data_IF_269332049504
#
_entry.id   IF_269332049504
#
_cell.length_a   1.000
_cell.length_b   1.000
_cell.length_c   1.000
_cell.angle_alpha   90.00
_cell.angle_beta   90.00
_cell.angle_gamma   90.00
#
_symmetry.space_group_name_H-M   'P 1'
#
loop_
_entity.id
_entity.type
_entity.pdbx_description
1 polymer ?
#
# COMPACT_ATOMS: atom_id res chain seq x y z
N UNK A 1 11.37 -22.28 -2.30
CA UNK A 1 10.93 -20.57 -2.42
C UNK A 1 9.52 -20.69 -1.95
N UNK A 2 8.71 -21.36 -3.12
CA UNK A 2 7.00 -21.07 -2.67
C UNK A 2 6.61 -21.28 -1.13
N UNK A 3 6.78 -22.60 -0.52
CA UNK A 3 7.05 -22.97 0.58
C UNK A 3 7.30 -22.58 2.01
N UNK A 4 8.09 -21.30 1.59
CA UNK A 4 8.81 -20.56 2.61
C UNK A 4 7.64 -19.17 2.81
N UNK A 5 7.86 -18.90 1.56
CA UNK A 5 7.06 -17.74 1.24
C UNK A 5 5.61 -17.57 2.01
N UNK A 6 4.55 -18.49 1.40
CA UNK A 6 3.60 -19.09 2.19
C UNK A 6 3.36 -18.98 3.69
N UNK A 7 4.81 -19.85 4.37
CA UNK A 7 4.66 -20.07 5.25
C UNK A 7 5.17 -18.51 6.25
N UNK A 8 5.54 -17.72 5.61
CA UNK A 8 6.27 -16.48 6.14
C UNK A 8 4.74 -15.66 6.09
N UNK A 9 4.18 -15.57 5.17
CA UNK A 9 3.12 -14.71 4.86
C UNK A 9 1.70 -15.39 6.02
N UNK A 10 1.73 -16.71 6.17
CA UNK A 10 0.78 -17.39 7.34
C UNK A 10 1.21 -16.66 8.72
N UNK A 11 2.27 -16.48 8.96
CA UNK A 11 3.06 -16.09 9.98
C UNK A 11 2.29 -14.39 10.29
N UNK A 12 3.28 -13.81 9.03
CA UNK A 12 2.36 -12.45 9.44
C UNK A 12 1.02 -11.82 9.65
N UNK A 13 0.33 -13.29 9.60
CA UNK A 13 -1.27 -13.17 9.68
C UNK A 13 -1.80 -13.60 10.72
N UNK A 14 -0.72 -14.05 11.52
CA UNK A 14 -1.37 -14.90 13.11
C UNK A 14 -1.78 -16.30 12.80
N UNK A 15 -1.49 -16.67 11.26
CA UNK A 15 -2.39 -17.95 10.65
C UNK A 15 -1.00 -19.30 11.07
N UNK A 16 -1.71 -20.34 11.28
CA UNK A 16 -0.67 -21.53 11.11
C UNK A 16 0.17 -22.03 10.58
N UNK A 17 1.10 -21.87 10.97
CA UNK A 17 2.28 -22.84 9.52
C UNK A 17 1.78 -23.93 8.80
N UNK A 18 2.07 -24.26 7.90
CA UNK A 18 1.87 -25.72 7.07
C UNK A 18 3.28 -26.41 7.35
N UNK A 19 3.13 -27.40 7.61
CA UNK A 19 3.95 -28.28 7.61
C UNK A 19 4.83 -29.06 5.79
N UNK A 20 5.68 -29.57 6.10
CA UNK A 20 6.20 -29.75 5.09
C UNK A 20 5.23 -31.11 4.28
N UNK A 21 4.86 -31.98 5.06
CA UNK A 21 3.84 -33.12 4.36
C UNK A 21 2.91 -32.17 4.30
N UNK A 22 1.91 -31.85 5.21
CA UNK A 22 0.47 -30.48 4.36
C UNK A 22 0.67 -29.80 3.61
N UNK A 23 1.97 -29.37 2.82
CA UNK A 23 1.98 -28.79 1.90
C UNK A 23 1.93 -29.81 0.56
N UNK A 24 2.92 -30.51 0.70
CA UNK A 24 2.83 -31.57 -0.38
C UNK A 24 1.42 -32.61 -0.98
N UNK A 25 0.77 -32.27 0.08
CA UNK A 25 -0.37 -32.88 0.52
C UNK A 25 -1.66 -31.74 -0.61
N UNK A 26 -0.92 -30.81 -0.70
CA UNK A 26 -2.52 -29.83 -1.37
C UNK A 26 -2.21 -30.37 -3.03
N UNK A 27 -3.29 -30.11 -3.28
CA UNK A 27 -3.52 -30.14 -5.11
C UNK A 27 -3.80 -28.85 -5.41
N UNK A 28 -3.45 -28.89 -6.56
CA UNK A 28 -3.21 -27.58 -7.86
C UNK A 28 -3.86 -26.59 -7.53
N UNK A 29 -5.32 -27.01 -7.25
CA UNK A 29 -6.75 -25.93 -6.97
C UNK A 29 -6.45 -25.90 -5.62
N UNK A 30 -6.19 -26.05 -3.95
CA UNK A 30 -6.12 -26.45 -2.83
C UNK A 30 -4.92 -24.84 -2.58
N UNK A 31 -3.98 -24.94 -4.02
CA UNK A 31 -2.69 -24.56 -3.62
C UNK A 31 -2.46 -22.86 -4.10
N UNK A 32 -3.70 -23.15 -5.29
CA UNK A 32 -4.22 -21.90 -6.24
C UNK A 32 -4.61 -21.27 -5.30
N UNK A 33 -6.26 -21.90 -4.68
CA UNK A 33 -6.82 -20.81 -3.44
C UNK A 33 -6.42 -20.40 -2.42
N UNK A 34 -5.18 -21.03 -1.61
CA UNK A 34 -4.87 -20.98 -0.47
C UNK A 34 -3.46 -19.41 -1.26
N UNK A 35 -2.48 -19.65 -2.34
CA UNK A 35 -2.21 -18.28 -2.97
C UNK A 35 -3.28 -17.54 -3.05
N UNK A 36 -4.38 -17.55 -3.68
CA UNK A 36 -5.09 -16.61 -4.05
C UNK A 36 -5.58 -15.67 -2.68
N UNK A 37 -5.90 -16.75 -1.47
CA UNK A 37 -6.48 -15.82 -0.09
C UNK A 37 -5.13 -15.07 0.35
N UNK A 38 -4.01 -15.30 0.08
CA UNK A 38 -2.98 -14.33 0.23
C UNK A 38 -2.54 -13.49 -0.26
N UNK A 39 -3.30 -13.16 -1.43
CA UNK A 39 -3.13 -11.92 -2.31
C UNK A 39 -1.60 -11.64 -3.07
N UNK A 40 -0.45 -12.08 -2.74
CA UNK A 40 0.28 -12.16 -3.70
C UNK A 40 0.25 -13.04 -4.87
N UNK A 41 0.66 -12.17 -5.75
CA UNK A 41 0.56 -13.16 -6.95
C UNK A 41 2.03 -14.15 -6.99
N UNK A 42 1.74 -15.49 -7.31
CA UNK A 42 2.01 -16.70 -7.50
C UNK A 42 3.50 -16.76 -8.31
N UNK A 43 3.85 -16.25 -9.41
CA UNK A 43 5.13 -16.05 -9.90
C UNK A 43 6.14 -15.15 -9.01
N UNK A 44 5.41 -13.99 -8.31
CA UNK A 44 6.12 -13.08 -6.95
C UNK A 44 6.72 -14.49 -5.69
N UNK A 45 5.58 -15.09 -5.49
CA UNK A 45 6.31 -16.11 -4.35
C UNK A 45 7.14 -17.42 -4.61
N UNK A 46 7.17 -17.26 -6.12
CA UNK A 46 8.27 -18.02 -6.74
C UNK A 46 9.31 -18.20 -6.80
N UNK A 47 9.50 -16.89 -6.51
CA UNK A 47 10.75 -16.27 -7.70
C UNK A 47 11.77 -16.00 -6.72
N UNK A 48 11.18 -14.87 -5.75
CA UNK A 48 11.94 -14.08 -4.61
C UNK A 48 11.82 -14.63 -3.59
N UNK A 49 12.96 -14.42 -2.41
CA UNK A 49 12.44 -14.11 -0.89
C UNK A 49 12.02 -13.15 -0.15
N UNK A 50 10.33 -13.59 -0.28
CA UNK A 50 9.65 -12.47 0.35
C UNK A 50 10.19 -11.84 1.79
N UNK A 51 9.93 -12.72 2.54
CA UNK A 51 10.60 -12.51 4.10
C UNK A 51 12.02 -11.51 4.08
N UNK A 52 13.17 -11.95 3.48
CA UNK A 52 14.22 -10.98 3.24
C UNK A 52 13.85 -9.77 2.44
N UNK A 53 12.81 -9.76 1.94
CA UNK A 53 12.31 -8.59 0.67
C UNK A 53 11.35 -7.39 1.88
N UNK A 54 10.62 -8.09 2.35
CA UNK A 54 10.02 -6.93 3.65
C UNK A 54 10.72 -6.54 4.58
N UNK A 55 11.76 -7.80 4.76
CA UNK A 55 12.66 -7.20 6.09
C UNK A 55 13.49 -5.63 5.38
N UNK A 56 14.46 -6.07 4.35
CA UNK A 56 14.68 -5.11 3.71
C UNK A 56 13.89 -3.35 3.72
N UNK A 57 13.07 -3.93 3.15
CA UNK A 57 11.84 -2.58 3.46
C UNK A 57 11.82 -2.29 4.51
N UNK A 58 11.30 -2.68 5.90
CA UNK A 58 11.20 -2.37 7.07
C UNK A 58 12.56 -1.58 7.87
N UNK A 59 13.25 -1.64 7.16
CA UNK A 59 15.08 -1.46 7.51
C UNK A 59 14.89 -0.13 7.23
N UNK A 60 14.04 0.38 6.38
CA UNK A 60 13.92 1.78 5.42
C UNK A 60 14.15 2.69 6.65
N UNK A 61 14.90 4.09 6.77
CA UNK A 61 13.98 4.88 7.44
C UNK A 61 13.12 5.69 6.82
N UNK A 62 12.01 5.66 6.68
CA UNK A 62 10.82 6.55 6.47
C UNK A 62 10.82 7.78 6.65
N UNK A 63 10.44 8.85 6.07
CA UNK A 63 10.34 10.04 6.53
C UNK A 63 8.96 10.49 5.84
N UNK A 64 8.33 10.45 4.52
CA UNK A 64 7.04 10.36 4.22
C UNK A 64 6.39 9.29 3.50
N UNK A 65 5.39 9.08 4.09
CA UNK A 65 4.39 8.28 3.23
C UNK A 65 3.85 8.75 2.30
N UNK A 66 3.54 8.11 1.43
CA UNK A 66 2.64 8.77 0.30
C UNK A 66 1.73 8.24 -0.34
N UNK A 67 0.33 8.50 -0.54
CA UNK A 67 -0.68 7.53 -0.54
C UNK A 67 -1.67 8.01 -2.14
N UNK A 68 -1.42 7.13 -2.84
CA UNK A 68 -3.03 7.07 -3.73
C UNK A 68 -4.68 7.46 -3.27
N UNK A 69 -5.24 7.86 -4.08
CA UNK A 69 -6.90 8.02 -3.45
C UNK A 69 -7.55 6.81 -3.63
N UNK A 70 -7.39 6.73 -5.15
CA UNK A 70 -8.80 5.76 -5.74
C UNK A 70 -8.32 4.40 -5.99
N UNK A 71 -9.06 3.69 -5.04
CA UNK A 71 -8.50 2.40 -4.94
C UNK A 71 -7.38 1.53 -3.52
N UNK A 72 -7.04 2.74 -3.10
CA UNK A 72 -6.31 2.70 -2.02
C UNK A 72 -6.61 3.49 -1.00
N UNK A 73 -6.93 5.18 -0.50
CA UNK A 73 -8.17 5.49 0.31
C UNK A 73 -9.16 5.26 0.21
N UNK A 74 -9.92 4.89 -1.14
CA UNK A 74 -11.29 4.79 -1.18
C UNK A 74 -11.07 3.36 -1.50
N UNK A 75 -12.09 2.55 -2.00
CA UNK A 75 -12.54 1.26 -2.38
C UNK A 75 -12.66 1.72 -4.22
N UNK A 76 -11.78 2.79 -4.73
CA UNK A 76 -11.61 2.87 -5.80
C UNK A 76 -13.28 3.40 -6.20
N UNK A 77 -14.51 2.93 -5.81
CA UNK A 77 -15.87 3.64 -6.09
C UNK A 77 -15.64 5.36 -6.39
N UNK A 78 -16.17 5.62 -7.40
CA UNK A 78 -17.30 7.07 -7.56
C UNK A 78 -18.58 7.34 -7.52
N UNK A 79 -18.76 8.34 -7.07
CA UNK A 79 -20.36 8.59 -6.62
C UNK A 79 -20.54 9.64 -7.51
N UNK A 80 -21.42 9.54 -8.60
CA UNK A 80 -21.80 11.09 -9.58
C UNK A 80 -23.20 11.10 -8.93
N UNK A 81 -23.50 12.75 -9.00
CA UNK A 81 -24.09 13.27 -8.82
C UNK A 81 -24.58 13.76 -10.58
N UNK A 82 -25.48 14.65 -10.73
CA UNK A 82 -25.78 15.40 -12.03
C UNK A 82 -24.57 16.50 -12.65
N UNK A 83 -24.06 17.05 -11.40
CA UNK A 83 -23.20 17.87 -11.65
C UNK A 83 -21.45 17.41 -11.78
N UNK A 84 -21.31 15.65 -11.96
CA UNK A 84 -20.07 15.22 -12.31
C UNK A 84 -19.65 14.25 -10.65
N UNK A 85 -18.64 14.21 -10.35
CA UNK A 85 -18.23 13.09 -9.27
C UNK A 85 -18.40 14.46 -7.99
N UNK A 86 -19.18 13.66 -7.20
CA UNK A 86 -19.84 14.39 -5.84
C UNK A 86 -19.15 13.60 -4.46
N UNK A 87 -19.02 12.25 -4.88
CA UNK A 87 -18.89 11.94 -3.32
C UNK A 87 -17.47 10.31 -3.70
N UNK A 88 -16.73 10.71 -2.33
CA UNK A 88 -16.05 9.44 -2.54
C UNK A 88 -15.76 8.78 -0.94
N UNK A 89 -15.98 7.30 -0.55
CA UNK A 89 -16.07 7.15 0.78
C UNK A 89 -14.72 6.48 1.23
N UNK A 90 -14.26 7.18 2.40
CA UNK A 90 -12.99 6.85 2.89
C UNK A 90 -13.06 6.15 4.46
N UNK A 91 -11.99 5.64 4.55
CA UNK A 91 -12.25 4.86 5.97
C UNK A 91 -12.05 5.72 7.35
N UNK A 92 -12.31 5.39 8.29
CA UNK A 92 -12.19 6.04 9.68
C UNK A 92 -10.84 5.05 10.45
N UNK A 93 -11.12 4.25 10.34
CA UNK A 93 -9.69 3.46 10.37
C UNK A 93 -8.30 4.10 10.00
N UNK A 94 -8.38 4.12 9.00
CA UNK A 94 -6.92 4.55 8.05
C UNK A 94 -6.59 5.80 8.48
N UNK A 95 -8.08 7.08 8.88
CA UNK A 95 -7.71 8.32 9.16
C UNK A 95 -7.25 8.04 10.61
N UNK A 96 -7.59 7.62 11.13
CA UNK A 96 -6.76 7.51 12.66
C UNK A 96 -5.23 6.77 12.97
N UNK A 97 -4.72 5.82 11.96
CA UNK A 97 -3.88 5.15 11.74
C UNK A 97 -2.95 6.69 11.29
N UNK A 98 -2.95 7.36 10.33
CA UNK A 98 -2.33 8.34 9.53
C UNK A 98 -2.10 9.66 10.34
N UNK A 99 -2.89 10.19 11.67
CA UNK A 99 -2.71 10.76 12.88
C UNK A 99 -1.88 10.37 13.52
N UNK A 100 -1.82 9.27 14.11
CA UNK A 100 -0.82 8.55 15.22
C UNK A 100 0.12 8.56 14.90
N UNK A 101 0.32 8.33 13.44
CA UNK A 101 1.63 8.15 12.69
C UNK A 101 2.32 9.75 12.77
N UNK A 102 1.46 10.55 12.00
CA UNK A 102 1.95 11.86 12.05
C UNK A 102 2.10 12.46 13.47
N UNK A 103 2.00 12.19 14.38
CA UNK A 103 2.11 12.61 16.15
C UNK A 103 3.52 11.90 15.95
N UNK A 104 3.94 11.10 15.67
CA UNK A 104 5.07 10.22 15.70
C UNK A 104 6.38 11.12 14.80
N UNK A 105 6.17 11.91 14.18
CA UNK A 105 7.05 12.95 13.21
C UNK A 105 6.71 12.00 11.81
N UNK A 106 6.02 11.08 11.28
CA UNK A 106 6.14 10.91 10.11
C UNK A 106 4.84 11.63 8.80
N UNK A 107 5.51 12.30 8.25
CA UNK A 107 5.28 13.06 7.17
C UNK A 107 3.75 12.36 6.28
N UNK A 108 3.08 12.99 5.70
CA UNK A 108 2.28 12.52 4.70
C UNK A 108 2.10 13.45 3.47
N UNK A 109 1.58 12.76 2.54
CA UNK A 109 1.35 13.24 1.13
C UNK A 109 0.12 12.60 0.31
N UNK A 110 -0.46 12.92 -0.76
CA UNK A 110 -1.16 12.46 -1.62
C UNK A 110 -1.08 12.44 -2.77
N UNK A 111 -0.73 11.99 -3.76
CA UNK A 111 -0.87 12.10 -5.29
C UNK A 111 -1.93 11.27 -5.93
N UNK A 112 -2.91 12.13 -6.04
CA UNK A 112 -4.28 11.65 -6.93
C UNK A 112 -4.08 12.14 -8.40
N UNK A 113 -4.53 11.43 -9.47
CA UNK A 113 -4.73 11.12 -10.52
C UNK A 113 -6.44 11.78 -11.30
N UNK A 114 -7.24 12.43 -10.27
CA UNK A 114 -8.44 13.16 -10.59
C UNK A 114 -8.39 13.99 -11.01
N UNK A 115 -9.34 14.67 -11.83
CA UNK A 115 -9.81 16.16 -12.80
C UNK A 115 -10.31 16.81 -11.64
N UNK A 116 -11.42 16.15 -10.47
CA UNK A 116 -12.09 16.89 -9.38
C UNK A 116 -11.54 16.61 -8.38
N UNK A 117 -10.88 17.90 -7.34
CA UNK A 117 -10.12 17.09 -5.98
C UNK A 117 -10.37 17.82 -4.96
N UNK A 118 -12.25 18.61 -4.64
CA UNK A 118 -12.08 19.31 -3.60
C UNK A 118 -12.43 17.84 -2.82
N UNK A 119 -13.29 17.22 -2.44
CA UNK A 119 -13.09 16.09 -1.50
C UNK A 119 -12.09 15.45 -1.14
N UNK A 120 -11.21 15.25 -2.11
CA UNK A 120 -9.89 14.99 -1.47
C UNK A 120 -8.74 16.05 -0.58
N UNK A 121 -9.06 16.92 -1.11
CA UNK A 121 -8.54 18.12 -0.75
C UNK A 121 -9.03 18.37 0.97
N UNK A 122 -10.38 18.14 1.13
CA UNK A 122 -11.08 18.32 2.60
C UNK A 122 -10.63 17.39 3.30
N UNK A 123 -10.52 15.84 2.96
CA UNK A 123 -10.16 14.78 3.58
C UNK A 123 -8.63 15.09 4.23
N UNK A 124 -7.46 15.67 3.79
CA UNK A 124 -6.33 16.17 3.51
C UNK A 124 -6.32 16.76 4.81
N UNK A 125 -6.62 18.01 4.82
CA UNK A 125 -6.56 19.08 5.27
C UNK A 125 -7.15 18.41 7.36
N UNK A 126 -8.36 17.63 6.88
CA UNK A 126 -8.97 17.02 7.89
C UNK A 126 -7.65 16.22 9.01
N UNK A 127 -6.78 15.58 8.28
CA UNK A 127 -6.03 14.59 8.45
C UNK A 127 -4.60 15.51 8.92
N UNK A 128 -4.29 16.57 8.73
CA UNK A 128 -3.44 17.45 8.49
C UNK A 128 -1.97 16.91 7.80
N UNK A 129 -2.77 16.40 6.43
CA UNK A 129 -1.94 16.19 4.88
C UNK A 129 -1.33 17.19 4.59
N UNK A 130 -0.30 17.47 4.62
CA UNK A 130 0.13 18.86 3.79
C UNK A 130 0.75 18.91 2.31
N UNK A 131 1.27 17.63 2.05
CA UNK A 131 1.58 17.45 0.44
C UNK A 131 0.60 17.31 -0.22
N UNK A 132 -0.36 17.64 -0.70
CA UNK A 132 -1.47 17.25 -1.95
C UNK A 132 -1.30 17.27 -3.29
N UNK A 133 -1.25 16.37 -4.04
CA UNK A 133 -1.29 16.80 -5.47
C UNK A 133 -2.58 15.98 -6.12
N UNK A 134 -3.43 16.79 -6.94
CA UNK A 134 -4.17 16.38 -7.38
C UNK A 134 -4.41 16.64 -9.33
N UNK A 135 -4.32 15.88 -10.13
CA UNK A 135 -3.91 16.30 -11.49
C UNK A 135 -3.65 15.66 -11.99
N UNK A 136 -3.61 15.48 -13.34
CA UNK A 136 -3.02 14.66 -14.78
C UNK A 136 -1.72 14.51 -14.55
N UNK A 137 -0.74 15.55 -14.26
CA UNK A 137 0.66 15.54 -14.27
C UNK A 137 1.29 13.99 -13.82
N UNK A 138 2.06 13.09 -14.28
CA UNK A 138 2.68 11.84 -13.86
C UNK A 138 2.75 11.63 -12.22
N UNK A 139 2.61 10.77 -12.02
CA UNK A 139 2.89 10.78 -10.10
C UNK A 139 4.37 10.83 -9.54
N UNK A 140 5.06 10.16 -10.40
CA UNK A 140 6.52 10.00 -10.58
C UNK A 140 7.00 11.64 -10.54
N UNK A 141 6.91 12.51 -11.55
CA UNK A 141 7.34 13.45 -11.33
C UNK A 141 6.66 14.68 -10.34
N UNK A 142 5.29 14.16 -9.93
CA UNK A 142 5.35 14.94 -9.01
C UNK A 142 6.21 14.72 -7.08
N UNK A 143 6.60 12.97 -7.44
CA UNK A 143 7.24 13.07 -6.22
C UNK A 143 8.44 13.32 -6.57
N UNK A 144 8.60 13.01 -7.40
CA UNK A 144 10.74 13.61 -7.37
C UNK A 144 10.72 15.36 -7.21
N UNK A 145 9.57 15.99 -7.49
CA UNK A 145 9.19 17.43 -7.45
C UNK A 145 9.37 17.76 -5.51
N UNK A 146 8.79 17.09 -5.04
CA UNK A 146 8.65 16.94 -3.40
C UNK A 146 9.76 16.23 -2.71
N UNK A 147 10.59 15.23 -3.34
CA UNK A 147 11.64 14.60 -2.56
C UNK A 147 13.10 16.24 -3.01
N UNK A 148 13.04 16.38 -3.86
CA UNK A 148 14.11 17.71 -4.37
C UNK A 148 13.79 18.66 -3.52
N UNK A 149 11.97 19.20 -3.04
CA UNK A 149 12.63 20.38 -2.37
C UNK A 149 13.09 19.80 -0.91
N UNK A 150 12.46 18.78 -0.21
CA UNK A 150 12.44 18.03 1.09
C UNK A 150 14.43 17.68 1.32
N UNK A 151 14.62 17.65 0.28
CA UNK A 151 16.21 17.03 0.10
C UNK A 151 16.57 15.33 0.39
N UNK A 152 15.64 14.68 0.15
CA UNK A 152 15.14 13.25 0.57
C UNK A 152 15.49 12.65 -0.53
N UNK A 153 15.55 11.10 -0.35
CA UNK A 153 15.95 10.48 -1.70
C UNK A 153 14.69 9.15 -1.20
N UNK A 154 14.50 8.53 -2.83
CA UNK A 154 13.24 7.79 -2.80
C UNK A 154 13.40 6.33 -1.45
N UNK A 155 14.65 6.28 -0.99
CA UNK A 155 14.99 5.51 0.09
C UNK A 155 14.22 5.63 1.63
N UNK A 156 13.87 6.80 1.35
CA UNK A 156 13.27 7.21 2.82
C UNK A 156 11.64 7.69 2.50
N UNK A 157 11.05 6.97 1.44
CA UNK A 157 9.65 7.11 1.29
C UNK A 157 9.07 5.71 1.36
N UNK A 158 7.69 5.96 1.67
CA UNK A 158 7.31 4.89 1.85
C UNK A 158 6.06 5.30 0.51
N UNK A 159 5.53 4.12 -0.56
CA UNK A 159 4.37 4.68 -1.61
C UNK A 159 2.98 3.46 -0.97
N UNK A 160 1.72 3.80 -1.68
CA UNK A 160 0.56 2.45 -1.57
C UNK A 160 0.26 3.36 -2.60
N UNK A 161 0.00 2.20 -4.05
CA UNK A 161 -0.65 2.67 -5.22
C UNK A 161 -1.71 0.84 -5.27
N UNK A 162 -2.45 1.35 -6.59
CA UNK A 162 -3.46 0.29 -6.71
C UNK A 162 -3.39 0.24 -8.36
N UNK A 163 -2.38 0.70 -9.01
CA UNK A 163 -2.87 0.34 -10.39
C UNK A 163 -1.51 0.82 -11.38
N UNK A 164 -1.79 0.35 -12.54
CA UNK A 164 -0.45 0.78 -13.38
C UNK A 164 0.33 1.96 -13.34
N UNK A 165 -0.24 3.04 -13.30
CA UNK A 165 -0.08 4.53 -12.65
C UNK A 165 0.88 4.17 -11.51
N UNK A 166 0.92 4.26 -10.70
CA UNK A 166 1.72 3.74 -9.68
C UNK A 166 3.04 2.97 -9.83
N UNK A 167 2.80 1.97 -10.72
CA UNK A 167 4.31 1.62 -10.82
C UNK A 167 5.52 1.80 -10.52
N UNK A 168 5.52 2.77 -12.01
CA UNK A 168 6.90 3.48 -11.54
C UNK A 168 7.48 4.41 -10.55
N UNK A 169 6.56 4.67 -8.82
CA UNK A 169 6.94 4.74 -7.96
C UNK A 169 7.39 3.73 -6.81
N UNK A 170 6.31 2.54 -7.18
CA UNK A 170 6.55 1.28 -6.21
C UNK A 170 7.77 0.75 -6.86
N UNK A 171 8.45 0.56 -7.17
CA UNK A 171 9.58 0.63 -8.33
C UNK A 171 10.44 0.92 -7.48
N UNK A 172 10.58 2.50 -7.80
CA UNK A 172 11.76 3.18 -7.17
C UNK A 172 12.07 3.63 -5.30
N UNK A 173 10.43 3.25 -4.80
CA UNK A 173 10.53 3.95 -3.34
C UNK A 173 11.26 3.19 -2.29
N UNK A 174 11.52 3.16 -1.34
CA UNK A 174 12.23 2.33 0.09
C UNK A 174 11.68 1.07 0.64
N UNK A 175 10.10 1.72 0.45
CA UNK A 175 9.12 0.59 0.93
C UNK A 175 7.71 1.12 -0.01
N UNK A 176 7.40 -0.03 -1.18
CA UNK A 176 6.46 -0.11 -1.33
C UNK A 176 4.90 -0.92 -0.94
N UNK A 177 3.65 -1.01 -1.49
CA UNK A 177 2.80 -1.48 -0.83
C UNK A 177 1.91 -1.16 -1.78
N UNK A 178 1.12 -2.24 -1.98
CA UNK A 178 -0.18 -2.47 -3.21
C UNK A 178 -1.28 -2.65 -2.19
N UNK A 179 -2.73 -3.05 -1.88
CA UNK A 179 -3.79 -2.55 -1.73
C UNK A 179 -3.80 -4.68 -2.35
N UNK A 180 -4.62 -5.74 -1.53
CA UNK A 180 -4.72 -7.23 -2.15
C UNK A 180 -5.26 -6.69 -3.18
N UNK A 181 -7.00 -6.14 -3.85
CA UNK A 181 -7.61 -5.76 -4.65
C UNK A 181 -6.58 -5.26 -6.04
N UNK A 182 -5.62 -4.73 -5.51
CA UNK A 182 -4.58 -3.79 -6.65
C UNK A 182 -4.66 -4.59 -8.31
N UNK A 183 -4.45 -4.15 -8.87
CA UNK A 183 -3.80 -4.86 -10.32
C UNK A 183 -2.82 -5.50 -10.23
N UNK A 184 -2.44 -6.51 -10.86
CA UNK A 184 -1.70 -7.54 -11.02
C UNK A 184 -0.01 -6.55 -11.01
N UNK A 185 -0.01 -5.88 -11.84
CA UNK A 185 1.52 -5.28 -11.91
C UNK A 185 1.82 -4.79 -10.65
N UNK A 186 0.94 -3.70 -10.01
CA UNK A 186 0.74 -2.69 -8.28
C UNK A 186 1.31 -4.50 -7.55
N UNK A 187 1.09 -4.91 -7.79
CA UNK A 187 1.31 -5.96 -6.89
C UNK A 187 2.57 -7.00 -7.15
N UNK A 188 2.95 -6.90 -7.82
CA UNK A 188 4.30 -7.71 -7.92
C UNK A 188 5.28 -6.33 -8.19
N UNK A 189 5.13 -5.17 -8.34
CA UNK A 189 6.10 -4.00 -8.09
C UNK A 189 6.14 -4.08 -6.29
N UNK A 190 5.10 -4.05 -5.87
CA UNK A 190 5.15 -3.47 -3.68
C UNK A 190 6.17 -4.86 -3.30
N UNK A 191 6.89 -4.52 -2.18
CA UNK A 191 7.34 -5.41 -1.23
C UNK A 191 6.58 -5.97 -0.51
N UNK A 192 5.51 -5.02 -0.71
CA UNK A 192 4.10 -5.37 0.71
C UNK A 192 2.76 -5.53 0.27
N UNK A 193 2.00 -6.42 -0.04
CA UNK A 193 0.96 -6.54 -0.76
C UNK A 193 -0.46 -7.05 0.97
N UNK A 194 -1.13 -5.81 1.27
CA UNK A 194 -1.46 -5.83 2.49
C UNK A 194 -3.22 -6.81 2.34
N UNK A 195 -3.50 -7.61 3.34
CA UNK A 195 -4.58 -8.44 3.47
C UNK A 195 -6.11 -7.43 3.15
N UNK A 196 -5.90 -6.19 3.54
CA UNK A 196 -6.84 -5.54 3.33
C UNK A 196 -6.88 -4.67 1.88
N UNK A 197 -8.47 -4.74 1.10
CA UNK A 197 -8.41 -4.04 -0.14
C UNK A 197 -8.27 -2.28 -0.15
N UNK A 198 -8.14 -1.74 -1.14
CA UNK A 198 -8.85 -0.52 -1.21
C UNK A 198 -10.00 -0.10 -0.31
N UNK A 199 -9.88 1.13 0.61
CA UNK A 199 -10.69 1.77 1.61
C UNK A 199 -10.97 0.59 2.44
N UNK A 200 -10.46 -0.44 2.55
CA UNK A 200 -10.90 -0.91 4.19
C UNK A 200 -10.34 -1.36 5.30
N UNK A 201 -8.97 -0.35 4.84
CA UNK A 201 -8.11 -0.32 6.32
C UNK A 201 -6.66 -0.61 5.75
N UNK A 202 -6.42 -0.61 4.21
CA UNK A 202 -4.80 -0.99 3.77
C UNK A 202 -3.95 0.13 4.25
N UNK A 203 -3.80 1.30 4.73
CA UNK A 203 -3.17 2.02 4.55
C UNK A 203 -3.18 2.12 6.48
N UNK A 204 -3.81 1.78 7.03
CA UNK A 204 -3.67 1.48 8.33
C UNK A 204 -2.81 0.28 8.73
N UNK A 205 -3.44 -1.13 7.78
CA UNK A 205 -2.52 -1.96 8.19
C UNK A 205 -1.08 -2.12 7.86
N UNK A 206 -0.65 -1.11 6.72
CA UNK A 206 0.93 -0.40 6.14
C UNK A 206 1.57 0.48 7.43
N UNK A 207 0.56 1.35 7.99
CA UNK A 207 1.19 1.98 8.89
C UNK A 207 1.28 1.18 10.28
N UNK A 208 0.70 0.80 10.77
CA UNK A 208 0.55 -0.15 12.04
C UNK A 208 1.92 -1.45 11.97
N UNK A 209 1.58 -2.23 11.09
CA UNK A 209 2.17 -3.03 11.07
C UNK A 209 3.83 -3.25 10.22
N UNK A 210 3.65 -2.00 9.36
CA UNK A 210 5.37 -1.76 8.89
C UNK A 210 6.09 -0.44 9.21
N UNK A 211 5.39 0.41 9.64
CA UNK A 211 6.07 1.97 9.65
C UNK A 211 6.22 2.58 11.11
N UNK A 212 5.33 2.20 11.95
CA UNK A 212 5.51 2.35 13.61
C UNK A 212 5.75 1.51 14.10
N UNK A 213 6.21 1.45 15.37
CA UNK A 213 5.18 0.73 16.15
C UNK A 213 4.47 1.44 16.99
N UNK A 214 3.19 0.69 17.03
CA UNK A 214 1.93 1.08 18.03
C UNK A 214 2.20 -0.03 19.73
N UNK A 215 2.81 0.50 20.19
CA UNK A 215 3.50 -0.04 21.62
C UNK A 215 2.67 1.34 22.25
N UNK A 216 1.76 1.27 22.97
CA UNK A 216 0.67 2.09 23.66
C UNK A 216 2.05 2.61 24.70
#
# INVERSE_FOLDING_TARGET
MLFENINFLLHERGAPSLSGEDFLALNPDELWDLVSQLGYPFETLNQIDLAKRVELAKSKSIKLVVLDVDGVFTDGGLYYSSDGEDAKKFNVKDGMAIKKAADKGLEFGIISASSKSEVVKIRAEILGIQNVYVGTTPKLEILESWLYQKGIGFENVAYIGDDINDVPILEKVGLAAAPRDAVLQARQAAHIVTQRGGGEGCIRELVEGYLISITD
#
